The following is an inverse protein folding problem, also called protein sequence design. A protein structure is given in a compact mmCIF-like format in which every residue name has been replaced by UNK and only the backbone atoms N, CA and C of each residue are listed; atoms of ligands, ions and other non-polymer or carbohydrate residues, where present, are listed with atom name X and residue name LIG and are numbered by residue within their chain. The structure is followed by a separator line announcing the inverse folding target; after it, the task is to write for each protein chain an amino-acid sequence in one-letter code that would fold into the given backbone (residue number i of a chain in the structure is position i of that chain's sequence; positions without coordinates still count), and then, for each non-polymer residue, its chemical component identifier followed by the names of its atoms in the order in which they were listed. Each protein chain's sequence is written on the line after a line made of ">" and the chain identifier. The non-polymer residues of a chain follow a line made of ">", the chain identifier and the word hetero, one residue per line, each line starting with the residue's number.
data_IF_181594960935
#
_entry.id   IF_181594960935
#
_cell.length_a   1.000
_cell.length_b   1.000
_cell.length_c   1.000
_cell.angle_alpha   90.00
_cell.angle_beta   90.00
_cell.angle_gamma   90.00
#
_symmetry.space_group_name_H-M   'P 1'
#
loop_
_entity.id
_entity.type
_entity.pdbx_description
1 polymer ?
#
# COMPACT_ATOMS: atom_id res chain seq x y z
N UNK A 1 -24.83 34.30 -28.09
CA UNK A 1 -25.14 33.37 -26.78
C UNK A 1 -23.81 32.66 -26.75
N UNK A 2 -22.74 32.62 -26.58
CA UNK A 2 -21.40 32.01 -26.45
C UNK A 2 -21.87 31.26 -25.29
N UNK A 3 -21.21 29.52 -25.03
CA UNK A 3 -21.64 28.42 -23.90
C UNK A 3 -19.80 28.68 -23.87
N UNK A 4 -19.44 28.59 -23.00
CA UNK A 4 -18.01 28.39 -22.83
C UNK A 4 -17.97 27.48 -22.11
N UNK A 5 -17.32 25.95 -22.50
CA UNK A 5 -16.78 24.45 -21.92
C UNK A 5 -16.06 24.95 -20.97
N UNK A 6 -16.12 24.44 -19.66
CA UNK A 6 -15.28 24.38 -18.76
C UNK A 6 -14.74 23.05 -18.73
N UNK A 7 -13.32 23.01 -19.75
CA UNK A 7 -12.27 22.02 -19.73
C UNK A 7 -11.48 22.08 -18.64
N UNK A 8 -11.64 21.36 -17.43
CA UNK A 8 -10.95 21.13 -16.37
C UNK A 8 -9.35 20.98 -16.64
N UNK A 9 -8.97 21.73 -16.31
CA UNK A 9 -6.82 21.37 -16.44
C UNK A 9 -6.20 20.36 -15.72
N UNK A 10 -5.74 19.49 -16.89
CA UNK A 10 -4.40 18.75 -16.62
C UNK A 10 -4.70 18.16 -15.48
N UNK A 11 -4.29 17.12 -13.88
CA UNK A 11 -3.55 16.74 -13.12
C UNK A 11 -2.58 16.12 -13.65
N UNK A 12 -1.42 16.71 -13.97
CA UNK A 12 -0.10 16.03 -14.64
C UNK A 12 0.61 16.34 -12.74
N UNK A 13 0.74 14.86 -12.24
CA UNK A 13 1.55 14.52 -10.62
C UNK A 13 2.44 13.25 -11.31
N UNK A 14 3.60 13.79 -11.56
CA UNK A 14 4.61 13.95 -10.51
C UNK A 14 5.28 12.33 -10.22
N UNK A 15 6.40 11.83 -10.90
CA UNK A 15 7.70 11.47 -10.71
C UNK A 15 7.74 11.67 -9.29
N UNK A 16 7.83 10.37 -7.98
CA UNK A 16 7.61 10.64 -7.28
C UNK A 16 6.62 9.17 -6.15
N UNK A 17 7.68 8.14 -6.51
CA UNK A 17 6.49 7.18 -6.12
C UNK A 17 6.33 6.92 -4.31
N UNK A 18 6.13 8.57 -4.42
CA UNK A 18 5.97 7.84 -2.68
C UNK A 18 4.78 7.01 -1.90
N UNK A 19 4.70 6.16 -1.55
CA UNK A 19 3.60 4.94 -1.52
C UNK A 19 2.31 5.61 -1.20
N UNK A 20 1.34 5.90 -2.20
CA UNK A 20 0.26 6.88 -1.96
C UNK A 20 -0.75 6.07 -0.41
N UNK A 21 -0.88 6.69 0.60
CA UNK A 21 -1.92 5.85 1.79
C UNK A 21 -3.02 5.95 1.38
N UNK A 22 -3.05 4.56 1.24
CA UNK A 22 -4.75 4.35 1.33
C UNK A 22 -5.54 5.23 1.70
N UNK A 23 -6.44 5.68 0.72
CA UNK A 23 -7.57 7.10 1.03
C UNK A 23 -8.74 6.06 1.10
N UNK A 24 -9.78 7.18 1.92
CA UNK A 24 -11.08 6.73 2.85
C UNK A 24 -11.90 7.09 1.09
N UNK A 25 -13.14 5.84 1.55
CA UNK A 25 -13.60 6.23 0.21
C UNK A 25 -15.17 5.56 0.79
N UNK A 26 -16.05 5.92 0.68
CA UNK A 26 -17.35 5.71 0.80
C UNK A 26 -17.68 4.52 -0.38
N UNK A 27 -18.40 3.39 -0.04
CA UNK A 27 -18.90 2.64 -0.53
C UNK A 27 -20.29 1.95 -0.16
N UNK A 28 -21.26 1.49 -1.50
CA UNK A 28 -22.62 1.28 -1.10
C UNK A 28 -22.14 -0.31 -0.69
N UNK A 29 -22.66 -0.49 0.76
CA UNK A 29 -22.86 -2.05 1.26
C UNK A 29 -24.60 -2.33 1.09
N UNK A 30 -24.83 -3.61 0.38
CA UNK A 30 -26.15 -3.83 0.34
C UNK A 30 -26.63 -4.42 1.83
N UNK A 31 -28.06 -3.98 2.23
CA UNK A 31 -28.40 -4.08 4.04
C UNK A 31 -27.95 -3.36 4.66
N UNK A 32 -26.96 -2.41 4.55
CA UNK A 32 -26.28 -1.32 5.45
C UNK A 32 -26.27 0.38 4.73
N UNK A 33 -26.27 0.59 4.03
CA UNK A 33 -26.55 1.31 3.12
C UNK A 33 -25.10 2.13 2.43
N UNK A 34 -24.49 3.43 2.23
CA UNK A 34 -23.53 4.09 2.49
C UNK A 34 -22.44 4.43 3.46
N UNK A 35 -21.49 3.70 3.56
CA UNK A 35 -20.33 3.59 4.68
C UNK A 35 -19.31 4.28 4.21
N UNK A 36 -18.39 4.85 5.40
CA UNK A 36 -17.42 4.98 4.51
C UNK A 36 -16.54 3.83 5.50
N UNK A 37 -15.57 3.43 4.49
CA UNK A 37 -14.38 2.75 4.51
C UNK A 37 -12.92 3.48 4.57
N UNK A 38 -12.47 3.51 6.27
CA UNK A 38 -11.03 3.69 6.38
C UNK A 38 -10.38 2.89 6.49
N UNK A 39 -9.18 2.52 5.51
CA UNK A 39 -8.31 1.60 5.22
C UNK A 39 -7.46 2.13 6.23
N UNK A 40 -6.72 0.92 7.35
CA UNK A 40 -5.73 1.11 8.28
C UNK A 40 -5.09 0.56 7.81
N UNK A 41 -3.51 1.31 7.87
CA UNK A 41 -2.52 0.18 7.26
C UNK A 41 -1.72 -0.52 8.73
N UNK A 42 -1.69 -1.74 8.74
CA UNK A 42 -1.53 -2.81 9.60
C UNK A 42 -0.34 -4.18 9.31
N UNK A 43 0.97 -4.22 9.98
CA UNK A 43 1.39 -5.64 9.17
C UNK A 43 0.92 -6.57 10.14
N UNK A 44 -0.06 -6.46 11.04
CA UNK A 44 -0.67 -7.53 11.70
C UNK A 44 -1.17 -8.56 10.61
N UNK A 45 -0.93 -10.32 10.44
CA UNK A 45 -1.74 -10.77 9.99
C UNK A 45 -2.79 -11.44 10.52
N UNK A 46 -3.34 -10.82 12.00
CA UNK A 46 -4.75 -11.43 12.45
C UNK A 46 -5.80 -10.07 12.43
N UNK A 47 -5.15 -8.79 11.59
CA UNK A 47 -5.88 -7.59 11.92
C UNK A 47 -7.19 -8.21 11.03
N UNK A 48 -8.59 -7.92 11.36
CA UNK A 48 -9.70 -7.85 11.01
C UNK A 48 -10.67 -6.71 10.87
N UNK A 49 -11.30 -6.80 9.75
CA UNK A 49 -11.77 -5.67 9.49
C UNK A 49 -13.13 -5.40 10.87
N UNK A 50 -12.99 -3.79 10.94
CA UNK A 50 -14.17 -3.32 12.71
C UNK A 50 -14.65 -2.48 11.85
N UNK A 51 -16.08 -2.29 12.60
CA UNK A 51 -16.60 -1.02 12.89
C UNK A 51 -16.49 -0.13 13.71
N UNK A 52 -15.92 1.60 13.82
CA UNK A 52 -15.87 2.04 14.79
C UNK A 52 -16.71 3.21 14.56
N UNK A 53 -17.52 3.24 15.70
CA UNK A 53 -18.42 4.40 16.28
C UNK A 53 -17.10 5.82 16.17
N UNK A 54 -17.48 6.80 15.31
CA UNK A 54 -16.35 8.30 15.80
C UNK A 54 -17.97 9.34 15.74
N UNK A 55 -17.50 9.42 17.31
CA UNK A 55 -18.63 10.83 17.84
C UNK A 55 -18.53 11.91 16.52
N UNK A 56 -19.69 12.37 16.52
CA UNK A 56 -19.87 13.44 15.11
C UNK A 56 -19.69 13.00 14.13
N UNK A 57 -19.32 11.76 13.58
CA UNK A 57 -19.47 11.11 12.43
C UNK A 57 -20.22 9.92 11.99
N UNK A 58 -20.34 9.46 12.88
CA UNK A 58 -21.50 7.66 12.88
C UNK A 58 -20.34 6.77 12.81
N UNK A 59 -20.57 5.52 11.80
CA UNK A 59 -20.09 3.98 11.88
C UNK A 59 -19.07 4.24 10.81
N UNK A 60 -18.22 4.14 11.18
CA UNK A 60 -17.00 3.90 10.14
C UNK A 60 -16.50 2.51 9.85
N UNK A 61 -16.17 1.96 9.11
CA UNK A 61 -15.88 0.87 8.63
C UNK A 61 -13.94 0.81 8.46
N UNK A 62 -13.76 0.46 9.36
CA UNK A 62 -12.04 0.08 9.39
C UNK A 62 -11.24 -1.17 8.73
N UNK A 63 -10.85 -0.90 8.06
CA UNK A 63 -10.42 -2.20 6.86
C UNK A 63 -8.90 -2.00 6.84
N UNK A 64 -8.21 -3.12 7.44
CA UNK A 64 -6.64 -3.56 7.87
C UNK A 64 -6.21 -3.85 6.03
N UNK A 65 -5.15 -2.98 5.60
CA UNK A 65 -4.73 -3.08 4.48
C UNK A 65 -3.11 -3.29 5.02
N UNK A 66 -2.64 -4.49 4.30
CA UNK A 66 -1.30 -4.36 4.60
C UNK A 66 -0.41 -3.46 3.52
N UNK A 67 0.45 -2.77 3.34
CA UNK A 67 1.58 -1.73 2.86
C UNK A 67 1.70 -3.20 1.58
N UNK A 68 1.23 -2.68 0.24
CA UNK A 68 1.80 -3.58 -0.92
C UNK A 68 3.44 -3.58 -0.88
N UNK A 69 4.05 -4.66 -1.11
CA UNK A 69 5.62 -4.74 -1.49
C UNK A 69 5.96 -4.38 -2.81
N UNK A 70 6.74 -3.56 -2.58
CA UNK A 70 6.81 -2.35 -3.66
C UNK A 70 7.97 -3.03 -4.43
N UNK A 71 8.48 -3.93 -3.94
CA UNK A 71 10.25 -4.79 -3.98
C UNK A 71 10.14 -5.32 -4.99
N UNK A 72 11.05 -5.43 -6.14
CA UNK A 72 11.16 -6.28 -7.16
C UNK A 72 11.28 -8.09 -6.63
N UNK A 73 11.28 -8.70 -7.20
CA UNK A 73 11.27 -10.03 -7.21
C UNK A 73 12.91 -10.69 -6.46
N UNK A 74 13.99 -9.76 -7.50
CA UNK A 74 15.30 -9.74 -7.07
C UNK A 74 15.65 -9.11 -5.70
N UNK A 75 15.23 -7.73 -5.04
CA UNK A 75 15.48 -7.20 -4.47
C UNK A 75 14.57 -7.82 -3.42
N UNK A 76 13.50 -9.32 -3.04
CA UNK A 76 13.40 -9.44 -2.22
C UNK A 76 13.85 -10.41 -1.64
N UNK A 77 14.69 -11.40 -3.08
CA UNK A 77 15.61 -12.72 -2.76
C UNK A 77 16.82 -12.16 -2.28
N UNK A 78 17.09 -10.52 -2.34
CA UNK A 78 18.07 -10.28 -2.09
C UNK A 78 18.52 -9.85 -0.21
N UNK A 79 17.31 -9.38 -0.31
CA UNK A 79 16.75 -8.96 1.44
C UNK A 79 16.65 -10.29 2.17
N UNK A 80 16.25 -11.55 1.42
CA UNK A 80 15.82 -12.61 2.37
C UNK A 80 17.39 -13.37 2.24
N UNK A 81 18.21 -13.37 1.26
CA UNK A 81 19.66 -14.39 1.52
C UNK A 81 20.49 -13.19 2.55
N UNK A 82 20.22 -12.10 2.67
CA UNK A 82 20.93 -11.16 3.49
C UNK A 82 20.90 -11.56 4.57
N UNK A 83 19.46 -11.82 4.86
CA UNK A 83 18.45 -12.07 6.30
C UNK A 83 18.93 -13.67 6.73
N UNK A 84 19.53 -14.56 5.84
CA UNK A 84 19.85 -15.96 6.12
C UNK A 84 21.32 -15.65 6.36
N UNK A 85 22.47 -15.03 6.11
CA UNK A 85 23.49 -14.72 6.00
C UNK A 85 23.96 -13.95 7.65
N UNK A 86 22.77 -13.63 8.07
CA UNK A 86 22.62 -12.84 9.48
C UNK A 86 22.64 -11.43 9.33
N UNK A 87 22.60 -11.01 8.33
CA UNK A 87 22.05 -9.16 8.02
C UNK A 87 23.76 -8.86 7.40
N UNK A 88 24.55 -9.01 7.93
CA UNK A 88 26.03 -8.28 7.78
C UNK A 88 27.00 -9.59 6.79
N UNK A 89 26.75 -9.68 5.63
CA UNK A 89 27.30 -10.28 4.54
C UNK A 89 28.81 -9.84 4.48
N UNK A 90 29.40 -10.98 4.59
CA UNK A 90 30.80 -10.76 3.71
C UNK A 90 31.22 -10.18 1.87
N UNK A 91 31.78 -9.53 2.42
CA UNK A 91 32.18 -8.91 0.65
C UNK A 91 31.33 -10.18 -0.88
N UNK A 92 32.54 -11.43 0.02
CA UNK A 92 32.42 -12.55 -0.97
C UNK A 92 30.83 -13.27 -0.85
N UNK A 93 30.35 -12.98 0.15
CA UNK A 93 29.32 -13.97 0.79
C UNK A 93 28.02 -12.55 -0.34
N UNK A 94 28.22 -11.27 0.07
CA UNK A 94 27.06 -10.31 -1.22
C UNK A 94 26.90 -10.92 -2.46
N UNK A 95 28.70 -10.98 -3.10
CA UNK A 95 28.83 -11.94 -4.75
C UNK A 95 27.96 -12.57 -4.92
N UNK A 96 27.95 -13.79 -4.08
CA UNK A 96 27.23 -14.96 -4.09
C UNK A 96 25.60 -14.77 -4.10
N UNK A 97 25.40 -14.30 -3.52
CA UNK A 97 24.00 -13.19 -2.96
C UNK A 97 23.42 -12.64 -4.73
N UNK A 98 23.89 -11.56 -5.02
CA UNK A 98 24.03 -11.24 -5.97
C UNK A 98 23.70 -11.78 -7.44
N UNK A 99 24.87 -13.05 -7.73
CA UNK A 99 24.88 -13.99 -8.39
C UNK A 99 23.56 -14.80 -8.36
N UNK A 100 22.74 -15.23 -7.19
CA UNK A 100 21.93 -15.80 -6.53
C UNK A 100 20.72 -15.39 -7.43
N UNK A 101 20.82 -13.70 -6.79
CA UNK A 101 19.34 -13.34 -7.12
C UNK A 101 19.05 -12.48 -8.47
N UNK A 102 20.21 -12.67 -9.43
CA UNK A 102 20.61 -12.37 -10.65
C UNK A 102 19.29 -13.06 -11.38
N UNK A 103 19.23 -14.36 -11.01
CA UNK A 103 18.51 -15.24 -12.20
C UNK A 103 17.32 -15.70 -12.02
N UNK A 104 16.26 -14.18 -11.32
CA UNK A 104 15.09 -14.11 -10.61
C UNK A 104 14.01 -13.12 -11.53
#
# INVERSE_FOLDING_TARGET
>A
MLAIGAASPIAAQSVGQKEAAPQPRMVYVPGRGTVLVQPVLTDDPRAVARTVIVPGYGEVYAVPVRPKDTRSARQRCVDEEVARDGGLPSALAMRAIDLKCSQR
#
